data_IF_099075447644
#
_entry.id   IF_099075447644
#
_cell.length_a   1.000
_cell.length_b   1.000
_cell.length_c   1.000
_cell.angle_alpha   90.00
_cell.angle_beta   90.00
_cell.angle_gamma   90.00
#
_symmetry.space_group_name_H-M   'P 1'
#
loop_
_entity.id
_entity.type
_entity.pdbx_description
1 polymer ?
#
# COMPACT_ATOMS: atom_id res chain seq x y z
N UNK A 1 6.98 -10.92 27.51
CA UNK A 1 5.78 -10.12 27.78
C UNK A 1 4.74 -10.15 26.74
N UNK A 2 4.28 -11.11 26.94
CA UNK A 2 2.93 -11.32 26.09
C UNK A 2 1.67 -10.32 26.32
N UNK A 3 1.43 -9.46 25.51
CA UNK A 3 0.38 -8.65 25.62
C UNK A 3 -0.89 -9.22 24.77
N UNK A 4 -1.97 -9.90 24.82
CA UNK A 4 -3.24 -10.17 24.50
C UNK A 4 -3.97 -8.78 24.01
N UNK A 5 -4.10 -8.86 22.94
CA UNK A 5 -5.11 -7.66 23.06
C UNK A 5 -5.67 -7.47 21.40
N UNK A 6 -7.00 -7.93 22.09
CA UNK A 6 -8.24 -8.21 21.19
C UNK A 6 -8.56 -7.02 20.79
N UNK A 7 -8.04 -5.81 20.39
CA UNK A 7 -7.84 -4.90 19.60
C UNK A 7 -7.11 -3.92 18.06
N UNK A 8 -7.29 -4.45 17.44
CA UNK A 8 -6.64 -4.37 15.88
C UNK A 8 -5.03 -3.92 15.97
N UNK A 9 -4.11 -4.76 16.37
CA UNK A 9 -3.39 -4.52 16.29
C UNK A 9 -2.51 -3.30 15.32
N UNK A 10 -1.63 -2.59 15.58
CA UNK A 10 -1.05 -1.46 14.21
C UNK A 10 -0.22 -2.03 13.80
N UNK A 11 0.05 -1.70 12.48
CA UNK A 11 0.81 -2.63 11.81
C UNK A 11 0.86 -1.90 10.34
N UNK A 12 1.90 -1.84 9.70
CA UNK A 12 2.81 -1.97 8.92
C UNK A 12 2.28 -1.70 7.23
N UNK A 13 1.65 -0.52 6.22
CA UNK A 13 1.56 -1.45 5.25
C UNK A 13 2.41 -2.06 4.30
N UNK A 14 3.57 -2.21 4.33
CA UNK A 14 4.39 -3.28 3.58
C UNK A 14 4.15 -5.06 3.79
N UNK A 15 3.71 -4.64 5.52
CA UNK A 15 3.62 -6.27 5.60
C UNK A 15 1.86 -6.54 5.87
N UNK A 16 0.90 -5.24 5.00
CA UNK A 16 -0.60 -5.19 4.98
C UNK A 16 -0.95 -6.12 3.75
N UNK A 17 -2.16 -6.82 3.54
CA UNK A 17 -2.43 -7.59 2.81
C UNK A 17 -3.37 -6.55 2.10
N UNK A 18 -3.78 -5.28 2.20
CA UNK A 18 -4.44 -4.27 1.73
C UNK A 18 -3.98 -3.65 1.27
N UNK A 19 -2.50 -3.47 1.44
CA UNK A 19 -1.72 -2.43 0.60
C UNK A 19 -1.59 -2.91 -0.83
N UNK A 20 -2.16 -2.27 -1.92
CA UNK A 20 -2.26 -2.83 -3.23
C UNK A 20 -0.68 -1.45 -3.64
N UNK A 21 0.61 -2.34 -4.48
CA UNK A 21 1.66 -1.26 -5.16
C UNK A 21 1.42 -1.64 -6.48
N UNK A 22 1.60 -0.94 -7.39
CA UNK A 22 2.18 -1.48 -8.95
C UNK A 22 2.74 -2.56 -9.56
N UNK A 23 2.44 -3.13 -10.02
CA UNK A 23 3.12 -4.59 -10.41
C UNK A 23 4.67 -4.54 -10.36
N UNK A 24 5.22 -5.15 -10.09
CA UNK A 24 6.57 -5.45 -10.15
C UNK A 24 7.47 -4.17 -9.22
N UNK A 25 6.90 -3.23 -8.13
CA UNK A 25 7.52 -2.30 -7.67
C UNK A 25 7.95 -2.94 -6.16
N UNK A 26 9.09 -2.83 -5.40
CA UNK A 26 9.91 -3.00 -4.74
C UNK A 26 8.76 -3.05 -3.84
N UNK A 27 9.22 -3.90 -2.37
CA UNK A 27 7.75 -3.73 -1.08
C UNK A 27 8.93 -3.02 -0.43
N UNK A 28 8.46 -1.64 -0.14
CA UNK A 28 9.62 -0.65 0.64
C UNK A 28 9.08 0.00 1.09
N UNK A 29 9.67 1.03 2.22
CA UNK A 29 9.10 1.91 2.81
C UNK A 29 8.78 3.04 2.26
N UNK A 30 9.71 3.68 1.33
CA UNK A 30 9.54 5.04 0.48
C UNK A 30 8.51 4.10 -0.57
N UNK A 31 8.46 2.82 -0.75
CA UNK A 31 7.32 2.84 -2.17
C UNK A 31 6.03 3.31 -1.91
N UNK A 32 5.26 3.90 -3.08
CA UNK A 32 3.71 4.35 -3.11
C UNK A 32 2.94 3.38 -3.37
N UNK A 33 1.51 3.48 -2.55
CA UNK A 33 0.46 2.32 -2.70
C UNK A 33 -1.15 3.16 -2.60
N UNK A 34 -1.60 2.07 -2.62
CA UNK A 34 -2.84 2.53 -2.14
C UNK A 34 -3.43 1.78 -0.92
N UNK A 35 -4.28 1.87 -0.24
CA UNK A 35 -5.01 0.69 0.64
C UNK A 35 -6.39 1.06 -0.02
N UNK A 36 -6.69 -1.00 -0.16
CA UNK A 36 -7.66 -1.40 -0.91
C UNK A 36 -8.51 -2.20 -0.08
N UNK A 37 -8.84 -2.19 1.45
CA UNK A 37 -9.64 -2.49 2.31
C UNK A 37 -10.65 -2.07 2.23
N UNK A 38 -11.68 -2.82 2.23
CA UNK A 38 -13.29 -2.80 1.46
C UNK A 38 -13.73 -1.25 2.12
N UNK A 39 -13.80 -0.97 3.26
CA UNK A 39 -14.42 0.11 4.15
C UNK A 39 -13.78 1.61 3.47
N UNK A 40 -12.16 1.44 3.24
CA UNK A 40 -11.40 2.60 3.70
C UNK A 40 -11.39 2.67 1.35
N UNK A 41 -11.52 2.01 0.72
CA UNK A 41 -11.87 1.84 -0.85
C UNK A 41 -12.41 3.69 -1.26
N UNK A 42 -13.05 3.85 -0.52
CA UNK A 42 -13.97 5.15 -1.47
C UNK A 42 -12.69 6.53 -1.37
N UNK A 43 -12.51 6.30 -0.41
CA UNK A 43 -11.43 7.44 0.10
C UNK A 43 -9.86 7.22 -0.90
N UNK A 44 -10.02 6.33 -1.63
CA UNK A 44 -8.71 6.48 -2.35
C UNK A 44 -7.35 6.71 -1.57
N UNK A 45 -7.29 6.14 -0.37
CA UNK A 45 -6.22 6.42 0.42
C UNK A 45 -4.57 5.95 -0.10
N UNK A 46 -3.66 7.22 -0.48
CA UNK A 46 -2.23 6.88 -0.94
C UNK A 46 -1.59 6.63 0.59
N UNK A 47 -0.63 5.93 0.79
CA UNK A 47 0.07 5.95 1.34
C UNK A 47 1.15 4.99 1.20
N UNK A 48 2.21 4.93 1.74
CA UNK A 48 3.89 4.67 1.32
C UNK A 48 3.92 3.22 2.15
N UNK A 49 4.89 2.16 2.41
CA UNK A 49 4.85 1.52 3.05
C UNK A 49 5.27 1.03 4.39
N UNK A 50 6.09 2.45 4.98
CA UNK A 50 6.25 3.06 6.31
C UNK A 50 4.87 3.33 7.07
N UNK A 51 3.89 3.45 6.22
CA UNK A 51 2.61 4.24 6.58
C UNK A 51 2.13 3.03 7.61
N UNK A 52 1.07 3.14 8.00
CA UNK A 52 0.21 1.88 9.07
C UNK A 52 -0.92 2.38 9.69
N UNK A 53 -2.09 1.86 9.80
CA UNK A 53 -3.04 1.59 11.05
C UNK A 53 -3.55 0.42 11.97
N UNK A 54 -4.80 0.66 12.56
CA UNK A 54 -5.44 -0.44 13.18
C UNK A 54 -6.16 -1.42 12.50
N UNK A 55 -6.94 -1.48 11.20
CA UNK A 55 -7.01 -1.95 10.72
C UNK A 55 -6.09 -2.84 9.10
N UNK A 56 -4.60 -3.18 10.47
CA UNK A 56 -3.63 -4.24 9.44
C UNK A 56 -4.47 -5.43 9.59
N UNK A 57 -4.04 -5.99 8.58
CA UNK A 57 -4.01 -7.71 8.59
C UNK A 57 -2.94 -8.07 7.56
N UNK A 58 -1.66 -8.71 8.24
CA UNK A 58 -0.92 -9.52 7.79
C UNK A 58 -1.21 -9.96 6.63
N UNK A 59 -0.11 -9.90 5.87
CA UNK A 59 0.31 -10.66 4.41
C UNK A 59 0.74 -10.03 3.10
N UNK A 60 1.18 -10.88 2.45
CA UNK A 60 1.73 -10.03 1.16
C UNK A 60 0.89 -9.02 0.56
N UNK A 61 1.59 -7.54 0.10
CA UNK A 61 0.66 -6.68 -0.21
C UNK A 61 0.06 -6.92 -2.02
N UNK A 62 -0.97 -6.89 -1.82
CA UNK A 62 -1.75 -6.81 -3.05
C UNK A 62 -1.04 -6.10 -4.47
N UNK A 63 -1.03 -6.60 -5.66
CA UNK A 63 -0.59 -6.45 -6.97
C UNK A 63 -1.41 -6.20 -7.48
N UNK A 64 -1.84 -4.53 -8.14
CA UNK A 64 -2.78 -4.12 -8.80
C UNK A 64 -2.27 -3.82 -10.45
N UNK A 65 -2.92 -3.95 -11.08
CA UNK A 65 -2.52 -2.95 -12.29
C UNK A 65 -3.28 -1.72 -12.17
N UNK A 66 -2.04 -0.60 -12.04
CA UNK A 66 -2.46 0.37 -11.61
C UNK A 66 -2.17 1.64 -13.27
N UNK A 67 -2.61 2.33 -12.99
CA UNK A 67 -2.51 3.31 -14.35
C UNK A 67 -1.27 3.75 -14.80
N UNK A 68 -0.27 3.62 -14.15
CA UNK A 68 1.52 3.77 -14.23
C UNK A 68 1.71 3.09 -15.86
N UNK A 69 0.67 3.25 -16.86
CA UNK A 69 1.58 3.89 -17.80
C UNK A 69 2.05 4.95 -17.99
N UNK A 70 3.37 4.87 -17.46
CA UNK A 70 4.82 5.53 -17.58
C UNK A 70 4.34 6.75 -18.61
N UNK A 71 3.78 8.21 -18.62
CA UNK A 71 3.54 8.81 -19.92
C UNK A 71 4.25 8.29 -20.75
N UNK A 72 4.36 8.23 -22.07
CA UNK A 72 5.29 7.90 -23.16
C UNK A 72 6.48 8.77 -22.97
N UNK A 73 7.79 8.08 -23.09
CA UNK A 73 8.62 8.84 -23.06
C UNK A 73 8.58 10.42 -23.43
N UNK A 74 8.54 11.77 -22.80
CA UNK A 74 8.26 12.74 -23.50
C UNK A 74 9.48 13.52 -24.03
N UNK A 75 9.44 13.76 -25.30
CA UNK A 75 10.68 14.44 -25.93
C UNK A 75 10.90 15.45 -25.69
N UNK A 76 11.82 16.27 -24.49
CA UNK A 76 11.75 17.31 -23.99
C UNK A 76 12.58 18.41 -25.20
N UNK A 77 11.60 19.19 -25.27
CA UNK A 77 11.25 20.51 -26.05
C UNK A 77 12.02 21.31 -25.36
N UNK A 78 13.76 21.62 -26.49
CA UNK A 78 14.82 22.18 -25.83
C UNK A 78 13.83 23.80 -26.18
#
# INVERSE_FOLDING_TARGET
>A
MTHSSDNGDWGICMECKWWQVEPGASIDKETLGFCIDEDLQSYRLSITGNGGCNRFVQGAPAQGSGSSRQPPEATPSR
#
